data_IF_277410931801
#
_entry.id   IF_277410931801
#
_cell.length_a   1.000
_cell.length_b   1.000
_cell.length_c   1.000
_cell.angle_alpha   90.00
_cell.angle_beta   90.00
_cell.angle_gamma   90.00
#
_symmetry.space_group_name_H-M   'P 1'
#
loop_
_entity.id
_entity.type
_entity.pdbx_description
1 polymer ?
#
# COMPACT_ATOMS: atom_id res chain seq x y z
N UNK A 1 -18.79 3.72 -4.68
CA UNK A 1 -19.29 4.10 -3.64
C UNK A 1 -18.40 3.96 -2.25
N UNK A 2 -17.72 5.09 -1.42
CA UNK A 2 -17.06 5.01 -0.09
C UNK A 2 -17.70 4.05 0.49
N UNK A 3 -16.85 2.96 1.17
CA UNK A 3 -17.29 2.15 2.82
C UNK A 3 -17.43 3.02 3.57
N UNK A 4 -18.52 2.47 4.67
CA UNK A 4 -18.41 2.87 5.86
C UNK A 4 -17.56 2.88 7.05
N UNK A 5 -16.58 1.90 6.64
CA UNK A 5 -15.12 1.34 7.54
C UNK A 5 -14.12 2.63 7.18
N UNK A 6 -14.10 3.63 5.69
CA UNK A 6 -13.33 4.41 5.57
C UNK A 6 -14.12 5.90 5.31
N UNK A 7 -14.87 6.05 6.25
CA UNK A 7 -15.88 7.19 6.13
C UNK A 7 -14.24 8.45 7.21
N UNK A 8 -14.47 9.68 7.28
CA UNK A 8 -13.74 10.51 7.68
C UNK A 8 -13.41 10.09 8.86
N UNK A 9 -13.98 9.95 9.81
CA UNK A 9 -14.44 9.60 11.49
C UNK A 9 -13.87 8.59 11.60
N UNK A 10 -13.83 7.37 10.97
CA UNK A 10 -13.28 6.22 11.27
C UNK A 10 -11.95 6.39 10.75
N UNK A 11 -11.23 7.02 9.72
CA UNK A 11 -10.01 7.58 9.60
C UNK A 11 -9.14 8.27 10.43
N UNK A 12 -9.71 9.21 10.72
CA UNK A 12 -9.51 9.91 11.72
C UNK A 12 -8.94 9.12 13.55
N UNK A 13 -10.13 8.12 14.02
CA UNK A 13 -9.83 7.26 14.95
C UNK A 13 -8.65 6.20 14.53
N UNK A 14 -8.38 5.82 13.28
CA UNK A 14 -7.35 4.59 12.59
C UNK A 14 -5.81 6.04 13.21
N UNK A 15 -6.15 6.67 12.41
CA UNK A 15 -4.52 7.50 12.75
C UNK A 15 -4.19 7.63 14.43
N UNK A 16 -5.53 8.05 15.05
CA UNK A 16 -5.14 8.48 16.33
C UNK A 16 -4.47 7.35 17.45
N UNK A 17 -4.91 6.20 16.80
CA UNK A 17 -4.88 4.23 17.18
C UNK A 17 -3.18 4.10 16.84
N UNK A 18 -2.72 4.36 15.68
CA UNK A 18 -1.78 4.03 14.91
C UNK A 18 -0.72 5.13 15.55
N UNK A 19 -1.10 6.40 15.69
CA UNK A 19 0.11 7.54 15.84
C UNK A 19 1.21 6.69 16.42
N UNK A 20 1.09 6.69 17.82
CA UNK A 20 2.23 5.99 18.54
C UNK A 20 3.20 4.98 18.03
N UNK A 21 3.04 4.39 16.76
CA UNK A 21 3.38 2.95 16.25
C UNK A 21 4.53 3.58 14.67
N UNK A 22 4.08 4.53 14.02
CA UNK A 22 4.53 5.16 12.99
C UNK A 22 5.25 6.40 13.09
N UNK A 23 5.75 6.85 11.88
CA UNK A 23 6.25 8.25 11.50
C UNK A 23 5.27 9.01 10.67
N UNK A 24 4.87 10.18 11.41
CA UNK A 24 4.67 11.47 10.47
C UNK A 24 5.27 11.60 9.41
N UNK A 25 5.57 10.85 8.29
CA UNK A 25 6.44 10.86 6.85
C UNK A 25 6.50 12.51 6.64
N UNK A 26 7.45 13.00 6.01
CA UNK A 26 7.29 14.76 5.56
C UNK A 26 7.34 14.71 4.20
N UNK A 27 6.67 15.87 3.88
CA UNK A 27 6.48 16.13 2.46
C UNK A 27 7.85 17.08 2.05
N UNK A 28 8.38 16.70 1.02
CA UNK A 28 9.38 17.29 0.11
C UNK A 28 8.66 17.79 -1.12
N UNK A 29 8.69 19.47 -1.21
CA UNK A 29 9.08 20.06 -2.26
C UNK A 29 9.82 19.65 -3.10
N UNK A 30 9.65 19.13 -4.89
CA UNK A 30 10.27 19.56 -5.95
C UNK A 30 10.87 20.46 -6.51
N UNK A 31 12.38 19.94 -6.97
CA UNK A 31 13.57 21.36 -6.88
C UNK A 31 12.78 22.14 -7.62
N UNK A 32 12.74 23.69 -7.72
CA UNK A 32 12.44 24.55 -8.65
C UNK A 32 12.51 23.89 -10.38
N UNK A 33 13.71 23.45 -10.73
CA UNK A 33 14.02 22.52 -11.93
C UNK A 33 12.84 21.93 -12.56
N UNK A 34 12.20 20.56 -11.60
CA UNK A 34 11.23 20.03 -11.44
C UNK A 34 9.71 20.93 -11.89
N UNK A 35 9.43 21.63 -11.47
CA UNK A 35 8.53 22.55 -11.05
C UNK A 35 8.43 23.48 -12.55
N UNK A 36 9.54 24.32 -13.18
CA UNK A 36 9.58 25.01 -14.08
C UNK A 36 9.28 23.52 -15.33
N UNK A 37 9.71 22.24 -15.45
CA UNK A 37 9.46 21.22 -16.29
C UNK A 37 8.13 21.15 -16.43
N UNK A 38 7.62 20.64 -15.64
CA UNK A 38 5.92 20.79 -15.44
C UNK A 38 5.20 21.88 -15.50
N UNK A 39 5.87 22.97 -15.50
CA UNK A 39 5.19 24.34 -15.45
C UNK A 39 4.19 24.11 -14.09
N UNK A 40 3.92 22.85 -12.81
CA UNK A 40 3.28 22.74 -11.78
C UNK A 40 4.56 22.71 -10.46
N UNK A 41 3.53 22.68 -9.13
CA UNK A 41 4.63 22.66 -7.75
C UNK A 41 4.00 21.26 -7.80
N UNK A 42 5.02 20.83 -7.75
CA UNK A 42 5.04 19.04 -7.09
C UNK A 42 5.81 19.00 -5.96
N UNK A 43 5.07 17.81 -5.32
CA UNK A 43 5.47 17.48 -3.63
C UNK A 43 5.28 15.95 -3.36
N UNK A 44 6.40 15.30 -2.70
CA UNK A 44 6.47 14.01 -2.59
C UNK A 44 6.31 13.90 -1.46
N UNK A 45 4.84 12.97 -1.11
CA UNK A 45 4.94 12.26 0.45
C UNK A 45 5.58 11.39 0.46
N UNK A 46 6.95 11.12 1.04
CA UNK A 46 7.84 10.05 1.67
C UNK A 46 7.88 9.28 2.02
N UNK A 47 6.60 8.29 1.69
CA UNK A 47 6.59 6.95 2.72
C UNK A 47 7.69 5.94 2.44
N UNK A 48 8.67 5.98 1.77
CA UNK A 48 9.56 5.70 2.50
C UNK A 48 10.80 5.66 3.74
N UNK A 49 10.03 6.58 3.93
CA UNK A 49 10.79 7.26 5.57
C UNK A 49 9.63 6.87 6.57
N UNK A 50 8.23 6.01 6.33
CA UNK A 50 7.74 5.25 7.37
C UNK A 50 8.84 3.79 8.11
N UNK A 51 8.00 3.53 9.24
CA UNK A 51 8.73 2.36 10.05
C UNK A 51 8.42 1.34 8.77
N UNK A 52 9.60 0.43 9.17
CA UNK A 52 9.54 -0.49 7.64
C UNK A 52 9.84 -0.04 6.70
N UNK A 53 10.23 1.20 6.39
CA UNK A 53 10.74 1.73 4.85
C UNK A 53 9.84 1.31 4.23
N UNK A 54 8.25 1.61 4.45
CA UNK A 54 7.39 1.90 3.63
C UNK A 54 6.00 1.96 3.89
N UNK A 55 4.94 2.48 3.73
CA UNK A 55 3.65 2.40 4.19
C UNK A 55 2.61 1.47 4.03
N UNK A 56 3.06 0.23 4.14
CA UNK A 56 2.44 -1.19 4.37
C UNK A 56 2.69 -0.99 6.06
N UNK A 57 3.54 -0.76 7.02
CA UNK A 57 3.13 -0.37 8.22
C UNK A 57 1.89 -0.32 8.94
N UNK A 58 1.49 1.35 7.88
CA UNK A 58 0.09 1.72 8.54
C UNK A 58 -0.99 0.70 8.70
N UNK A 59 -1.34 -0.07 7.66
CA UNK A 59 -1.94 -1.18 7.54
C UNK A 59 -1.92 -2.47 8.29
N UNK A 60 -0.48 -2.68 8.18
CA UNK A 60 -0.31 -3.69 9.25
C UNK A 60 -0.61 -3.58 10.73
N UNK A 61 -0.03 -2.66 11.10
CA UNK A 61 -0.39 -2.05 12.76
C UNK A 61 -1.98 -1.84 12.33
N UNK A 62 -2.88 -1.42 11.77
CA UNK A 62 -3.84 -0.98 12.19
C UNK A 62 -4.69 -2.70 11.99
N UNK A 63 -4.54 -3.37 11.28
CA UNK A 63 -4.83 -4.37 11.39
C UNK A 63 -4.28 -5.52 12.66
N UNK A 64 -3.79 -5.11 13.51
CA UNK A 64 -3.58 -5.41 14.83
C UNK A 64 -4.38 -5.04 15.75
N UNK A 65 -4.23 -3.56 16.28
CA UNK A 65 -4.08 -2.75 16.95
C UNK A 65 -6.49 -2.41 17.08
N UNK A 66 -6.82 -3.20 15.91
CA UNK A 66 -8.13 -2.62 15.31
C UNK A 66 -8.95 -4.03 15.85
N UNK A 67 -8.68 -5.01 15.94
CA UNK A 67 -8.99 -6.03 15.87
C UNK A 67 -8.87 -6.61 17.52
N UNK A 68 -9.86 -7.73 17.93
CA UNK A 68 -9.94 -8.59 19.21
C UNK A 68 -8.47 -9.25 19.27
N UNK A 69 -8.10 -9.45 20.42
CA UNK A 69 -6.68 -10.31 20.61
C UNK A 69 -6.86 -11.66 20.24
N UNK A 70 -8.12 -12.10 20.56
CA UNK A 70 -8.73 -13.39 19.95
C UNK A 70 -8.23 -13.85 18.92
N UNK A 71 -8.39 -13.05 17.84
CA UNK A 71 -8.38 -13.44 16.36
C UNK A 71 -7.06 -13.70 16.33
N UNK A 72 -5.57 -13.69 17.12
CA UNK A 72 -4.59 -13.52 16.82
C UNK A 72 -3.27 -14.21 18.16
N UNK A 73 -3.93 -15.57 18.35
CA UNK A 73 -3.70 -15.91 19.46
C UNK A 73 -2.45 -17.07 19.04
N UNK A 74 -2.50 -17.43 18.29
CA UNK A 74 -1.91 -18.58 17.01
C UNK A 74 -0.57 -17.54 16.62
N UNK A 75 -1.04 -16.32 16.40
CA UNK A 75 -0.19 -15.30 15.86
C UNK A 75 -1.00 -14.73 14.56
N UNK A 76 0.39 -14.36 13.70
CA UNK A 76 -0.27 -13.70 12.42
C UNK A 76 0.63 -14.72 11.03
N UNK A 77 -0.57 -13.94 10.13
CA UNK A 77 0.48 -14.50 8.84
C UNK A 77 0.55 -13.43 7.61
N UNK A 78 1.52 -13.45 7.01
CA UNK A 78 1.65 -12.53 5.82
C UNK A 78 2.01 -13.13 4.58
N UNK A 79 1.78 -12.69 3.12
CA UNK A 79 2.43 -13.52 1.96
C UNK A 79 2.91 -12.31 1.16
N UNK A 80 4.09 -11.83 1.16
CA UNK A 80 4.95 -11.02 -0.04
C UNK A 80 6.05 -11.70 -0.91
N UNK A 81 6.42 -10.65 -1.42
CA UNK A 81 8.40 -10.59 -1.80
C UNK A 81 8.77 -9.41 -1.33
N UNK A 82 8.37 -8.54 -1.37
CA UNK A 82 8.82 -7.44 -0.51
C UNK A 82 8.05 -6.45 0.74
N UNK A 83 7.62 -5.41 0.49
CA UNK A 83 7.67 -4.00 1.56
C UNK A 83 6.60 -4.98 2.70
N UNK A 84 5.57 -5.65 2.33
CA UNK A 84 4.62 -6.66 2.81
C UNK A 84 4.96 -6.99 3.86
N UNK A 85 5.70 -8.26 3.44
CA UNK A 85 6.84 -8.88 4.44
C UNK A 85 7.25 -8.41 5.52
N UNK A 86 8.60 -7.69 5.10
CA UNK A 86 8.55 -6.42 6.48
C UNK A 86 7.83 -5.93 6.94
N UNK A 87 6.93 -5.66 6.83
CA UNK A 87 5.65 -4.33 7.63
C UNK A 87 4.84 -5.39 8.41
N UNK A 88 4.79 -6.96 8.11
CA UNK A 88 4.40 -8.09 8.96
C UNK A 88 4.97 -8.51 9.96
N UNK A 89 6.35 -8.95 9.39
CA UNK A 89 7.45 -8.95 10.24
C UNK A 89 8.23 -8.26 11.81
N UNK A 90 7.96 -6.59 10.49
CA UNK A 90 7.84 -5.57 11.88
C UNK A 90 6.31 -5.68 12.79
N UNK A 91 5.66 -5.57 12.58
CA UNK A 91 3.98 -5.57 13.69
C UNK A 91 4.09 -7.28 14.51
N UNK A 92 4.72 -8.01 13.69
CA UNK A 92 5.42 -9.18 14.96
C UNK A 92 5.79 -9.34 15.59
N UNK A 93 7.03 -8.40 15.70
CA UNK A 93 7.84 -8.21 16.40
C UNK A 93 7.67 -7.07 17.42
N UNK A 94 6.81 -6.08 17.14
CA UNK A 94 6.42 -5.11 17.78
C UNK A 94 5.23 -5.08 18.87
N UNK A 95 4.22 -5.82 18.69
CA UNK A 95 3.32 -6.71 19.34
C UNK A 95 3.84 -8.28 20.07
N UNK A 96 4.74 -8.38 19.46
CA UNK A 96 5.97 -9.88 20.41
C UNK A 96 4.38 -11.16 19.88
N UNK A 97 3.88 -11.09 18.66
CA UNK A 97 3.38 -12.13 17.91
C UNK A 97 3.86 -13.11 17.75
N UNK A 98 3.57 -14.42 17.51
CA UNK A 98 4.21 -15.26 16.76
C UNK A 98 3.86 -15.16 15.23
N UNK A 99 4.68 -15.77 14.48
CA UNK A 99 4.38 -15.20 13.06
C UNK A 99 4.66 -16.24 11.78
N UNK A 100 4.69 -16.00 10.36
CA UNK A 100 4.49 -17.18 10.08
C UNK A 100 4.75 -16.22 8.43
N UNK A 101 5.75 -15.95 7.96
CA UNK A 101 5.86 -14.87 7.18
C UNK A 101 6.19 -15.76 5.86
N UNK A 102 5.17 -16.05 4.59
CA UNK A 102 5.45 -16.50 3.51
C UNK A 102 6.58 -15.65 2.41
N UNK A 103 7.89 -15.98 2.07
CA UNK A 103 8.25 -15.06 1.19
C UNK A 103 8.41 -15.78 -0.11
N UNK A 104 8.96 -14.89 -1.66
CA UNK A 104 8.82 -16.02 -2.58
C UNK A 104 9.97 -16.41 -2.60
N UNK A 105 10.75 -17.24 -3.20
CA UNK A 105 12.06 -17.80 -3.61
C UNK A 105 13.33 -16.84 -4.61
N UNK A 106 12.28 -15.79 -4.96
CA UNK A 106 13.09 -14.55 -5.88
C UNK A 106 13.22 -13.86 -4.65
N UNK A 107 12.65 -13.16 -3.78
CA UNK A 107 12.90 -12.45 -3.08
C UNK A 107 14.06 -11.99 -2.98
N UNK A 108 14.12 -10.27 -2.85
CA UNK A 108 15.45 -9.71 -2.88
C UNK A 108 16.06 -10.01 -1.46
N UNK A 109 17.59 -10.68 -1.37
CA UNK A 109 18.54 -10.67 -0.21
C UNK A 109 18.26 -9.69 1.01
N UNK A 110 18.11 -8.01 0.76
CA UNK A 110 18.05 -6.93 1.40
C UNK A 110 16.59 -7.43 2.22
N UNK A 111 15.71 -7.79 0.97
CA UNK A 111 14.44 -7.68 2.16
C UNK A 111 13.92 -9.18 3.51
N UNK A 112 14.88 -9.95 2.74
CA UNK A 112 14.91 -11.42 3.32
C UNK A 112 15.82 -11.03 5.11
N UNK A 113 16.97 -10.44 4.93
CA UNK A 113 17.78 -9.67 5.89
C UNK A 113 16.69 -8.91 7.01
N UNK A 114 15.89 -7.79 5.87
CA UNK A 114 15.12 -7.03 6.73
C UNK A 114 14.18 -7.78 7.58
N UNK A 115 13.49 -8.90 7.13
CA UNK A 115 12.36 -9.75 7.66
C UNK A 115 13.23 -10.14 9.22
N UNK A 116 14.30 -10.83 8.89
CA UNK A 116 15.12 -12.18 9.78
C UNK A 116 15.01 -10.41 10.69
N UNK A 117 15.46 -9.45 10.72
CA UNK A 117 16.20 -8.02 11.69
C UNK A 117 15.11 -8.33 12.86
N UNK A 118 13.36 -8.39 12.44
CA UNK A 118 12.40 -8.54 12.93
C UNK A 118 11.91 -9.54 13.53
N UNK A 119 13.03 -10.36 13.58
CA UNK A 119 12.27 -11.88 13.77
C UNK A 119 11.90 -13.14 13.13
N UNK A 120 11.13 -12.89 12.12
CA UNK A 120 10.62 -13.25 10.91
C UNK A 120 10.77 -14.97 11.00
N UNK A 121 9.50 -15.97 11.30
CA UNK A 121 9.69 -16.57 10.65
C UNK A 121 9.47 -17.04 9.31
N UNK A 122 10.53 -16.98 8.75
CA UNK A 122 10.49 -17.21 7.30
C UNK A 122 10.20 -17.96 6.47
N UNK A 123 9.04 -18.60 5.56
CA UNK A 123 8.82 -19.86 4.81
C UNK A 123 9.00 -19.31 3.40
N UNK A 124 10.03 -20.02 2.66
CA UNK A 124 10.19 -20.04 1.15
C UNK A 124 9.69 -20.68 0.14
N UNK A 125 8.63 -20.16 -0.74
CA UNK A 125 7.85 -20.72 -1.19
C UNK A 125 7.45 -19.63 -2.65
N UNK A 126 7.34 -20.37 -4.07
CA UNK A 126 6.70 -19.96 -5.38
C UNK A 126 5.64 -19.32 -5.09
N UNK A 127 5.50 -18.29 -5.67
CA UNK A 127 4.15 -16.94 -6.01
C UNK A 127 2.83 -17.52 -5.71
N UNK A 128 3.06 -19.04 -6.43
CA UNK A 128 1.42 -19.38 -7.10
C UNK A 128 1.23 -20.02 -5.64
N UNK A 129 2.03 -20.44 -4.78
CA UNK A 129 1.70 -21.41 -3.76
C UNK A 129 1.76 -20.60 -2.39
N UNK A 130 2.79 -19.52 -2.83
CA UNK A 130 2.54 -18.56 -1.20
C UNK A 130 0.75 -18.25 -1.20
N UNK A 131 -0.07 -17.93 -1.72
CA UNK A 131 -1.47 -17.21 -1.35
C UNK A 131 -1.89 -18.30 -0.54
N UNK A 132 -1.69 -19.96 -1.10
CA UNK A 132 -2.15 -21.38 -0.59
C UNK A 132 -1.70 -21.55 0.50
N UNK A 133 -0.66 -21.08 0.58
CA UNK A 133 0.28 -21.38 1.99
C UNK A 133 -0.45 -20.51 3.12
N UNK A 134 -0.72 -19.01 2.95
CA UNK A 134 -0.85 -18.30 4.10
C UNK A 134 -2.45 -18.45 4.08
N UNK A 135 -3.37 -18.89 3.08
CA UNK A 135 -4.54 -19.30 3.50
C UNK A 135 -4.88 -20.80 4.20
N UNK A 136 -3.73 -21.85 4.22
CA UNK A 136 -3.82 -22.58 5.15
C UNK A 136 -3.39 -22.02 6.41
N UNK A 137 -2.65 -21.18 6.82
CA UNK A 137 -2.26 -20.70 7.87
C UNK A 137 -3.42 -19.87 8.56
N UNK A 138 -3.79 -19.71 8.29
CA UNK A 138 -5.16 -18.62 8.45
C UNK A 138 -5.98 -19.29 9.04
N UNK A 139 -6.64 -20.56 8.10
CA UNK A 139 -7.18 -21.94 8.50
C UNK A 139 -6.67 -22.84 9.87
N UNK A 140 -5.83 -22.41 10.42
CA UNK A 140 -5.18 -22.90 11.31
C UNK A 140 -5.05 -22.01 12.42
N UNK A 141 -5.78 -21.04 11.99
CA UNK A 141 -5.51 -20.42 13.50
C UNK A 141 -4.83 -19.27 13.66
N UNK A 142 -4.03 -18.84 12.43
CA UNK A 142 -3.24 -17.62 12.21
C UNK A 142 -4.07 -16.70 11.58
N UNK A 143 -3.73 -14.92 12.15
CA UNK A 143 -4.54 -13.88 11.67
C UNK A 143 -3.55 -13.72 10.32
N UNK A 144 -4.46 -13.56 9.41
CA UNK A 144 -3.85 -13.22 7.96
C UNK A 144 -3.84 -11.73 7.57
N UNK A 145 -2.66 -10.80 7.03
CA UNK A 145 -2.69 -9.74 7.23
C UNK A 145 -2.62 -9.52 5.46
N UNK A 146 -3.55 -8.94 4.91
CA UNK A 146 -3.81 -9.09 3.47
C UNK A 146 -2.77 -7.69 2.96
N UNK A 147 -1.67 -8.21 1.87
CA UNK A 147 -0.40 -6.95 1.44
C UNK A 147 -1.42 -5.68 1.00
N UNK A 148 -2.95 -5.86 0.26
CA UNK A 148 -3.64 -4.67 0.08
C UNK A 148 -5.21 -4.65 0.13
N UNK A 149 -5.74 -5.52 0.55
CA UNK A 149 -7.30 -5.61 0.58
C UNK A 149 -7.19 -5.73 2.21
N UNK A 150 -9.04 -5.58 2.13
CA UNK A 150 -9.75 -5.69 3.70
C UNK A 150 -9.70 -4.04 4.32
N UNK A 151 -10.90 -4.02 5.25
CA UNK A 151 -11.00 -2.38 5.99
C UNK A 151 -9.78 -1.88 6.39
N UNK A 152 -9.26 -2.59 7.43
CA UNK A 152 -8.05 -2.01 7.97
C UNK A 152 -7.09 -2.29 7.30
N UNK A 153 -6.82 -2.27 6.44
CA UNK A 153 -5.32 -2.42 5.48
C UNK A 153 -5.90 -1.05 4.33
N UNK A 154 -6.86 -0.82 4.36
CA UNK A 154 -6.79 0.38 3.72
C UNK A 154 -6.98 1.79 4.56
N UNK A 155 -7.98 1.45 5.51
CA UNK A 155 -7.86 2.60 6.30
C UNK A 155 -6.63 3.25 7.17
N UNK A 156 -5.64 1.98 7.23
CA UNK A 156 -4.06 2.26 7.54
C UNK A 156 -3.62 3.34 6.51
N UNK A 157 -3.89 2.61 5.10
CA UNK A 157 -3.64 3.87 3.54
C UNK A 157 -3.90 5.15 3.88
N UNK A 158 -5.33 5.24 3.74
CA UNK A 158 -6.25 6.53 4.27
C UNK A 158 -5.32 7.82 5.08
N UNK A 159 -5.24 7.16 6.11
CA UNK A 159 -4.19 7.77 7.16
C UNK A 159 -2.94 8.80 6.43
N UNK A 160 -2.59 8.75 5.50
CA UNK A 160 -1.51 9.21 4.55
C UNK A 160 -2.30 10.14 3.67
N UNK A 161 -3.72 9.89 3.13
CA UNK A 161 -4.87 11.11 2.52
C UNK A 161 -5.18 12.21 3.66
N UNK A 162 -5.31 11.61 4.82
CA UNK A 162 -5.71 12.77 6.29
C UNK A 162 -4.28 13.79 6.20
N UNK A 163 -3.05 12.99 6.34
CA UNK A 163 -1.75 13.97 6.44
C UNK A 163 -1.45 14.91 5.17
N UNK A 164 -1.79 14.11 3.90
CA UNK A 164 -1.99 14.77 2.59
C UNK A 164 -2.90 16.02 2.78
N UNK A 165 -4.12 15.93 2.94
CA UNK A 165 -5.27 17.04 3.17
C UNK A 165 -5.18 18.24 4.25
N UNK A 166 -4.74 18.16 5.53
CA UNK A 166 -3.98 18.73 6.64
C UNK A 166 -2.49 19.34 6.01
N UNK A 167 -1.46 18.91 5.46
CA UNK A 167 -0.94 19.62 4.96
C UNK A 167 -0.88 20.63 3.76
N UNK A 168 -1.57 20.34 3.13
CA UNK A 168 -1.95 20.98 1.86
C UNK A 168 -3.00 22.26 2.64
N UNK A 169 -3.75 22.21 3.64
CA UNK A 169 -4.52 23.34 4.41
C UNK A 169 -3.16 24.06 4.86
N UNK A 170 -2.17 24.03 5.33
CA UNK A 170 -1.38 24.30 5.93
C UNK A 170 -0.64 25.39 4.69
N UNK A 171 -0.85 25.09 3.62
CA UNK A 171 0.09 25.91 2.70
C UNK A 171 -1.14 26.91 1.82
N UNK A 172 -2.29 26.95 2.08
CA UNK A 172 -3.93 27.97 1.53
C UNK A 172 -3.48 27.49 0.42
N UNK A 173 -3.16 26.14 -0.08
CA UNK A 173 -2.98 26.08 -1.53
C UNK A 173 -4.06 24.39 -1.81
N UNK A 174 -4.83 24.56 -3.24
CA UNK A 174 -5.27 23.53 -3.56
C UNK A 174 -4.68 21.86 -4.01
N UNK A 175 -4.95 20.86 -3.63
CA UNK A 175 -4.12 19.71 -4.41
C UNK A 175 -5.19 19.60 -5.64
N UNK A 176 -4.47 19.77 -7.14
CA UNK A 176 -5.26 19.64 -8.34
C UNK A 176 -5.06 18.13 -9.01
N UNK A 177 -4.12 17.89 -8.23
CA UNK A 177 -3.37 16.23 -8.70
C UNK A 177 -2.97 15.36 -7.56
N UNK A 178 -3.66 14.43 -7.60
CA UNK A 178 -2.82 13.11 -6.83
C UNK A 178 -2.54 12.03 -7.47
N UNK A 179 -1.21 11.76 -7.56
CA UNK A 179 -0.64 10.61 -8.29
C UNK A 179 -0.08 9.62 -7.54
N UNK A 180 -0.48 8.24 -7.90
CA UNK A 180 -0.32 7.33 -7.02
C UNK A 180 0.15 6.37 -7.84
N UNK A 181 1.22 5.75 -7.37
CA UNK A 181 1.38 4.41 -8.08
C UNK A 181 0.76 3.03 -7.26
N UNK A 182 0.21 2.32 -8.76
CA UNK A 182 -0.58 0.95 -7.95
C UNK A 182 -0.23 0.08 -8.73
N UNK A 183 -0.01 -1.52 -7.65
CA UNK A 183 -0.01 -2.47 -7.96
C UNK A 183 -1.63 -3.11 -7.23
N UNK A 184 -1.60 -3.88 -6.00
CA UNK A 184 -3.25 -4.05 -6.02
C UNK A 184 -4.23 -3.57 -5.25
N UNK A 185 -4.02 -2.32 -5.29
CA UNK A 185 -5.03 -1.24 -5.55
C UNK A 185 -5.13 -0.62 -3.67
N UNK A 186 -4.59 -1.14 -2.89
CA UNK A 186 -4.68 -1.07 -1.50
C UNK A 186 -4.35 0.59 -1.01
N UNK A 187 -3.05 1.12 -1.48
CA UNK A 187 -2.80 2.28 -1.57
C UNK A 187 -3.74 3.29 -2.05
N UNK A 188 -3.51 3.52 -3.05
CA UNK A 188 -4.40 4.39 -3.68
C UNK A 188 -6.22 4.26 -3.69
N UNK A 189 -6.27 3.20 -3.11
CA UNK A 189 -8.32 2.74 -2.50
C UNK A 189 -8.51 3.37 -1.41
N UNK A 190 -7.31 3.47 -0.33
CA UNK A 190 -7.03 3.70 1.00
C UNK A 190 -7.14 5.44 0.55
N UNK A 191 -6.26 6.16 -0.02
CA UNK A 191 -5.63 7.40 0.28
C UNK A 191 -6.37 8.27 -0.39
N UNK A 192 -6.80 8.04 -1.38
CA UNK A 192 -8.17 8.67 -2.79
C UNK A 192 -9.38 8.53 -1.64
N UNK A 193 -10.25 7.98 -1.12
CA UNK A 193 -10.84 7.31 -0.12
C UNK A 193 -11.17 8.63 0.63
N UNK A 194 -9.79 9.20 1.60
CA UNK A 194 -9.96 10.22 2.37
C UNK A 194 -10.06 11.56 1.62
N UNK A 195 -8.82 11.63 0.28
CA UNK A 195 -9.26 13.17 -0.56
C UNK A 195 -10.14 13.58 -0.89
N UNK A 196 -10.79 12.38 -1.66
CA UNK A 196 -12.17 12.86 -2.71
C UNK A 196 -13.01 12.87 -1.63
N UNK A 197 -13.27 12.16 -0.33
CA UNK A 197 -14.67 13.18 0.66
C UNK A 197 -14.01 14.68 1.10
N UNK A 198 -13.26 15.08 0.88
CA UNK A 198 -12.63 16.45 1.71
C UNK A 198 -12.30 17.58 0.29
N UNK A 199 -11.98 16.53 -0.15
CA UNK A 199 -11.63 17.34 -2.00
C UNK A 199 -11.84 16.82 -3.39
N UNK A 200 -13.46 17.07 -3.27
CA UNK A 200 -13.81 16.05 -4.75
C UNK A 200 -13.44 16.57 -6.09
N UNK A 201 -12.78 17.48 -6.27
CA UNK A 201 -12.26 17.96 -7.26
C UNK A 201 -10.66 17.94 -7.86
N UNK A 202 -10.12 17.06 -6.91
CA UNK A 202 -8.72 16.51 -7.11
C UNK A 202 -9.07 15.46 -7.79
N UNK A 203 -7.96 15.60 -8.95
CA UNK A 203 -7.92 14.87 -10.18
C UNK A 203 -6.98 13.33 -9.48
N UNK A 204 -7.80 12.47 -9.46
CA UNK A 204 -6.69 10.62 -8.87
C UNK A 204 -6.20 9.81 -10.00
N UNK A 205 -4.93 10.25 -10.05
CA UNK A 205 -4.49 9.46 -11.21
C UNK A 205 -3.58 8.18 -10.54
N UNK A 206 -3.90 7.58 -11.29
CA UNK A 206 -3.42 5.85 -10.61
C UNK A 206 -2.35 5.60 -11.84
N UNK A 207 -0.81 5.16 -11.36
CA UNK A 207 -0.03 4.72 -12.06
C UNK A 207 0.34 3.52 -12.27
N UNK A 208 0.23 2.43 -12.76
CA UNK A 208 1.15 0.82 -13.51
C UNK A 208 2.03 0.91 -14.33
N UNK A 209 2.69 -0.16 -13.91
CA UNK A 209 3.80 -0.72 -14.76
C UNK A 209 3.17 -1.39 -16.28
N UNK A 210 3.36 -1.04 -17.22
CA UNK A 210 2.54 -1.60 -18.49
C UNK A 210 2.78 -3.38 -18.69
N UNK A 211 4.15 -4.10 -18.17
CA UNK A 211 3.80 -5.17 -18.00
C UNK A 211 3.03 -6.16 -16.20
N UNK A 212 2.83 -5.02 -15.65
CA UNK A 212 1.76 -5.09 -14.45
C UNK A 212 0.75 -4.41 -13.94
N UNK A 213 -0.14 -4.42 -15.37
CA UNK A 213 -1.49 -3.29 -15.55
C UNK A 213 -2.73 -3.78 -15.33
N UNK A 214 -2.73 -5.03 -13.70
CA UNK A 214 -3.56 -5.35 -13.59
C UNK A 214 -5.46 -4.49 -12.92
N UNK A 215 -4.96 -3.63 -12.78
CA UNK A 215 -5.93 -2.69 -12.17
C UNK A 215 -6.52 -1.86 -13.39
N UNK A 216 -5.83 -1.42 -14.38
CA UNK A 216 -6.57 -0.73 -15.18
C UNK A 216 -7.48 -1.66 -16.41
N UNK A 217 -7.06 -3.53 -16.33
CA UNK A 217 -7.35 -4.10 -17.26
C UNK A 217 -8.89 -4.56 -16.35
N UNK A 218 -8.95 -4.19 -14.87
CA UNK A 218 -9.65 -5.03 -14.28
C UNK A 218 -10.83 -3.89 -14.14
N UNK A 219 -10.56 -2.30 -14.72
CA UNK A 219 -11.33 -1.23 -14.56
C UNK A 219 -11.90 -1.45 -15.90
N UNK A 220 -11.32 -1.69 -17.09
CA UNK A 220 -12.08 -2.07 -18.11
C UNK A 220 -13.22 -3.20 -18.29
N UNK A 221 -12.65 -4.27 -17.55
CA UNK A 221 -13.87 -5.38 -17.10
C UNK A 221 -15.03 -5.55 -16.47
N UNK A 222 -14.37 -4.06 -15.71
CA UNK A 222 -15.45 -3.96 -14.77
C UNK A 222 -15.69 -4.75 -13.54
N UNK A 223 -14.58 -5.55 -13.22
CA UNK A 223 -14.44 -6.69 -12.33
C UNK A 223 -12.86 -7.17 -11.63
N UNK A 224 -12.42 -7.68 -10.29
CA UNK A 224 -11.15 -7.52 -10.46
C UNK A 224 -10.82 -8.89 -11.09
N UNK A 225 -9.37 -8.67 -11.67
CA UNK A 225 -8.88 -10.15 -11.87
C UNK A 225 -8.61 -10.94 -11.37
N UNK A 226 -8.62 -12.44 -10.89
CA UNK A 226 -7.81 -12.93 -10.80
C UNK A 226 -6.85 -13.61 -11.24
N UNK A 227 -5.93 -13.56 -11.92
CA UNK A 227 -4.76 -13.52 -13.02
C UNK A 227 -4.08 -12.58 -13.23
N UNK A 228 -3.58 -11.93 -12.99
CA UNK A 228 -2.27 -10.59 -13.62
C UNK A 228 -1.19 -10.87 -14.11
N UNK A 229 -1.11 -11.17 -15.50
CA UNK A 229 0.45 -11.07 -16.11
C UNK A 229 1.55 -10.07 -15.13
N UNK A 230 2.51 -10.69 -14.64
CA UNK A 230 3.46 -9.94 -14.12
C UNK A 230 4.74 -10.07 -14.74
N UNK A 231 5.02 -8.79 -15.57
CA UNK A 231 6.28 -8.86 -16.62
C UNK A 231 6.84 -7.33 -16.10
N UNK A 232 7.39 -6.79 -14.69
CA UNK A 232 7.96 -5.35 -14.87
C UNK A 232 9.36 -5.20 -13.57
N UNK A 233 10.05 -4.77 -13.99
CA UNK A 233 10.69 -4.26 -12.92
C UNK A 233 10.80 -3.52 -11.54
N UNK A 234 9.50 -3.17 -11.83
CA UNK A 234 8.74 -2.48 -10.10
C UNK A 234 8.12 -3.45 -9.40
N UNK A 235 8.80 -4.84 -8.90
CA UNK A 235 8.30 -5.63 -8.01
C UNK A 235 7.23 -5.43 -7.34
N UNK A 236 7.54 -4.85 -6.99
CA UNK A 236 6.70 -3.89 -5.35
C UNK A 236 5.34 -3.49 -6.02
N UNK A 237 5.19 -3.28 -7.27
CA UNK A 237 3.98 -3.39 -8.08
C UNK A 237 3.24 -4.09 -8.63
N UNK A 238 3.83 -5.48 -8.83
CA UNK A 238 3.55 -6.81 -9.23
C UNK A 238 2.77 -7.29 -8.56
N UNK A 239 1.50 -7.10 -8.46
CA UNK A 239 0.62 -7.49 -7.67
C UNK A 239 -0.52 -8.84 -8.53
N UNK A 240 -0.37 -10.09 -8.20
CA UNK A 240 -0.55 -11.42 -9.24
C UNK A 240 -2.05 -11.37 -9.41
N UNK A 241 -2.99 -11.23 -8.66
CA UNK A 241 -4.23 -10.48 -8.57
C UNK A 241 -4.76 -9.46 -8.01
N UNK A 242 -6.39 -9.08 -8.38
CA UNK A 242 -6.98 -8.04 -7.23
C UNK A 242 -8.20 -8.51 -6.52
N UNK A 243 -8.51 -8.20 -5.66
CA UNK A 243 -9.48 -8.57 -4.42
C UNK A 243 -10.90 -7.43 -4.68
N UNK A 244 -12.15 -8.32 -4.69
CA UNK A 244 -13.29 -7.55 -4.85
C UNK A 244 -13.28 -5.67 -3.78
N UNK A 245 -12.70 -6.09 -2.50
CA UNK A 245 -13.00 -4.82 -1.27
C UNK A 245 -12.18 -3.83 -2.18
N UNK A 246 -10.59 -3.71 -2.18
CA UNK A 246 -10.04 -2.74 -2.58
C UNK A 246 -10.53 -2.50 -4.04
N UNK A 247 -10.45 -2.96 -5.29
CA UNK A 247 -10.99 -3.30 -6.61
C UNK A 247 -12.36 -1.76 -6.47
N UNK A 248 -13.13 -2.14 -5.65
CA UNK A 248 -14.67 -1.49 -5.71
C UNK A 248 -14.07 -0.22 -4.90
N UNK A 249 -13.32 0.09 -4.28
CA UNK A 249 -12.61 1.51 -3.38
C UNK A 249 -12.08 1.80 -4.86
N UNK A 250 -10.67 1.59 -5.32
CA UNK A 250 -10.10 2.02 -5.92
C UNK A 250 -11.17 2.50 -7.51
N UNK A 251 -11.79 1.78 -8.09
CA UNK A 251 -12.23 1.78 -8.89
C UNK A 251 -13.55 2.96 -8.70
N UNK A 252 -14.29 3.58 -7.61
CA UNK A 252 -14.89 4.30 -7.01
C UNK A 252 -14.18 6.03 -6.82
N UNK A 253 -12.83 6.30 -7.10
CA UNK A 253 -12.20 7.12 -6.46
C UNK A 253 -10.96 7.59 -7.60
N UNK A 254 -10.43 6.42 -8.43
CA UNK A 254 -9.68 6.59 -9.46
C UNK A 254 -10.27 7.73 -10.89
N UNK A 255 -9.75 8.38 -11.20
CA UNK A 255 -10.30 9.18 -12.42
C UNK A 255 -9.53 9.07 -13.24
N UNK A 256 -8.35 8.54 -13.22
CA UNK A 256 -7.11 8.42 -14.69
C UNK A 256 -6.58 6.90 -13.91
N UNK A 257 -5.94 5.94 -15.22
CA UNK A 257 -5.33 5.14 -14.77
C UNK A 257 -3.87 5.73 -15.81
N UNK A 258 -2.95 5.31 -16.10
CA UNK A 258 -1.55 5.95 -16.58
C UNK A 258 -0.80 4.31 -16.56
N UNK A 259 0.22 3.59 -17.65
CA UNK A 259 0.89 2.87 -17.43
C UNK A 259 2.36 3.71 -17.83
N UNK A 260 3.09 3.03 -17.73
CA UNK A 260 4.56 3.36 -17.85
C UNK A 260 5.78 1.99 -18.21
N UNK A 261 6.25 2.09 -18.86
CA UNK A 261 7.01 1.22 -19.63
C UNK A 261 8.01 1.11 -18.45
N UNK A 262 9.14 -0.10 -18.35
CA UNK A 262 10.26 -0.20 -17.53
C UNK A 262 11.39 0.73 -17.75
N UNK A 263 11.47 1.46 -19.03
CA UNK A 263 12.42 1.97 -19.67
C UNK A 263 12.24 3.51 -19.31
N UNK A 264 11.16 3.98 -19.41
CA UNK A 264 10.55 5.25 -18.39
C UNK A 264 11.00 5.09 -17.66
N UNK A 265 10.81 4.15 -16.48
CA UNK A 265 11.04 3.74 -15.25
C UNK A 265 12.25 4.22 -14.84
N UNK A 266 13.20 3.63 -15.80
CA UNK A 266 14.63 3.57 -15.73
C UNK A 266 15.20 5.15 -16.20
N UNK A 267 14.66 5.63 -17.04
CA UNK A 267 15.34 7.07 -17.82
C UNK A 267 15.22 7.95 -16.56
N UNK A 268 13.70 7.78 -15.96
CA UNK A 268 13.42 8.89 -14.85
C UNK A 268 14.41 8.38 -13.24
N UNK A 269 14.25 7.16 -13.30
CA UNK A 269 15.90 6.78 -11.92
C UNK A 269 16.81 7.65 -12.32
N UNK A 270 17.44 7.67 -13.50
CA UNK A 270 18.86 8.19 -13.85
C UNK A 270 18.56 9.74 -13.61
N UNK A 271 17.77 10.25 -13.56
CA UNK A 271 17.39 12.29 -13.75
C UNK A 271 18.15 12.51 -12.46
N UNK A 272 19.01 12.80 -12.17
CA UNK A 272 19.71 13.76 -11.06
C UNK A 272 19.25 14.86 -11.04
N UNK A 273 17.88 14.83 -10.25
CA UNK A 273 17.11 16.49 -10.15
C UNK A 273 17.77 17.36 -8.61
#
# INVERSE_FOLDING_TARGET
MIPSALSLDNIRLTLNKIKPYINKTPFIKASTKLDEFFSTNIYFKCEFLQKSGSFKARGAINNIISQDKTKFQKGITAVSAGNHAIAASFVANLFQLNNKIFLYDSANPYRIDKCKSYNANIHFTNPKQAFIDASNAKNNGYYFIHPFDGPYTLQGSATIGLEIIEYFKTLDTKLDYLIISVGGGGLISGVSSYVKQLSPNTKVIGVEPEGAKGMSDSIKLGKPLENVSVNSIADSLSAPLHLEYSFNVAKSVIDEMVTVTDDEMKEFMDLRF
#
